data_IF_144377016813
#
_entry.id   IF_144377016813
#
_cell.length_a   1.000
_cell.length_b   1.000
_cell.length_c   1.000
_cell.angle_alpha   90.00
_cell.angle_beta   90.00
_cell.angle_gamma   90.00
#
_symmetry.space_group_name_H-M   'P 1'
#
loop_
_entity.id
_entity.type
_entity.pdbx_description
1 polymer ?
#
# COMPACT_ATOMS: atom_id res chain seq x y z
N UNK A 1 48.26 11.39 4.16
CA UNK A 1 46.61 11.92 4.14
C UNK A 1 46.38 10.69 3.74
N UNK A 2 45.95 9.69 4.63
CA UNK A 2 45.18 8.52 4.51
C UNK A 2 43.59 8.95 4.42
N UNK A 3 43.25 9.05 2.70
CA UNK A 3 41.78 9.02 2.20
C UNK A 3 41.12 7.81 3.17
N UNK A 4 40.00 8.49 4.78
CA UNK A 4 39.02 7.75 5.11
C UNK A 4 37.96 7.35 4.14
N UNK A 5 38.12 6.33 3.43
CA UNK A 5 36.65 6.21 3.07
C UNK A 5 35.93 5.95 4.13
N UNK A 6 34.85 6.34 4.28
CA UNK A 6 34.10 6.46 5.32
C UNK A 6 32.65 5.66 4.53
N UNK A 7 32.68 4.42 4.99
CA UNK A 7 31.71 3.29 4.82
C UNK A 7 30.31 3.97 5.07
N UNK A 8 29.34 4.31 3.66
CA UNK A 8 28.13 4.78 4.05
C UNK A 8 27.50 3.42 4.57
N UNK A 9 26.52 3.99 5.48
CA UNK A 9 25.43 2.62 5.83
C UNK A 9 24.68 2.39 5.01
N UNK A 10 24.05 1.63 5.20
CA UNK A 10 22.59 1.35 3.82
C UNK A 10 21.44 2.05 3.83
N UNK A 11 21.63 2.62 4.82
CA UNK A 11 20.37 3.93 4.86
C UNK A 11 21.05 5.44 4.43
N UNK A 12 22.24 5.69 4.15
CA UNK A 12 23.08 6.70 3.59
C UNK A 12 22.97 6.36 1.92
N UNK A 13 23.24 4.92 1.70
CA UNK A 13 22.90 4.46 0.21
C UNK A 13 21.74 4.47 0.00
N UNK A 14 20.97 4.06 0.35
CA UNK A 14 19.53 4.12 -0.09
C UNK A 14 19.11 5.31 -0.93
N UNK A 15 19.08 6.01 0.17
CA UNK A 15 19.04 7.98 -0.13
C UNK A 15 19.70 8.20 -1.09
N UNK A 16 21.05 8.14 -1.30
CA UNK A 16 21.90 8.49 -2.54
C UNK A 16 21.37 8.00 -3.90
N UNK A 17 20.62 6.21 -3.60
CA UNK A 17 19.88 6.09 -4.94
C UNK A 17 18.98 6.96 -4.88
N UNK A 18 17.45 7.03 -4.33
CA UNK A 18 16.56 7.95 -4.50
C UNK A 18 16.77 9.32 -5.10
N UNK A 19 18.15 9.99 -4.24
CA UNK A 19 18.74 11.12 -5.06
C UNK A 19 18.85 11.34 -6.57
N UNK A 20 19.17 10.12 -6.69
CA UNK A 20 19.88 10.23 -8.07
C UNK A 20 19.11 9.13 -9.26
N UNK A 21 17.61 8.90 -8.24
CA UNK A 21 16.68 8.17 -9.25
C UNK A 21 15.71 9.55 -9.30
N UNK A 22 15.53 10.50 -8.66
CA UNK A 22 14.67 11.89 -8.72
C UNK A 22 15.40 13.12 -9.46
N UNK A 23 16.63 13.10 -10.01
CA UNK A 23 17.70 13.91 -10.70
C UNK A 23 17.48 13.03 -11.63
N UNK A 24 17.48 11.78 -12.56
CA UNK A 24 17.37 11.10 -13.54
C UNK A 24 15.92 11.47 -14.13
N UNK A 25 14.59 11.24 -12.92
CA UNK A 25 13.61 11.33 -13.52
C UNK A 25 13.17 12.64 -14.32
N UNK A 26 13.68 13.77 -13.23
CA UNK A 26 13.69 15.27 -13.58
C UNK A 26 14.45 15.93 -15.19
N UNK A 27 15.83 14.92 -15.26
CA UNK A 27 15.83 15.06 -16.57
C UNK A 27 14.93 14.84 -17.34
N UNK A 28 14.56 13.56 -17.26
CA UNK A 28 13.57 13.12 -18.55
C UNK A 28 12.29 13.91 -18.66
N UNK A 29 11.67 14.51 -17.55
CA UNK A 29 10.87 15.80 -17.81
C UNK A 29 10.78 17.01 -18.61
N UNK A 30 11.81 16.78 -18.28
CA UNK A 30 12.80 18.62 -18.87
C UNK A 30 13.20 18.74 -20.43
N UNK A 31 13.45 17.27 -20.70
CA UNK A 31 13.69 17.10 -22.50
C UNK A 31 13.51 17.22 -23.51
N UNK A 32 11.80 17.98 -23.09
CA UNK A 32 10.43 18.04 -24.37
C UNK A 32 10.31 19.48 -24.33
N UNK A 33 9.99 20.24 -25.25
CA UNK A 33 9.43 21.22 -25.39
C UNK A 33 8.21 21.11 -25.62
N UNK A 34 7.18 22.25 -24.99
CA UNK A 34 6.11 22.39 -25.18
C UNK A 34 5.10 21.96 -26.66
N UNK A 35 4.24 20.95 -27.23
CA UNK A 35 3.92 21.28 -28.13
C UNK A 35 3.32 22.59 -28.88
N UNK A 36 3.25 22.81 -29.99
CA UNK A 36 2.41 24.55 -30.17
C UNK A 36 0.72 24.09 -29.97
N UNK A 37 0.27 23.03 -30.33
CA UNK A 37 -1.15 22.65 -30.07
C UNK A 37 -0.99 21.36 -28.86
N UNK A 38 -2.31 21.94 -28.10
CA UNK A 38 -2.41 21.13 -26.64
C UNK A 38 -3.51 20.02 -27.89
N UNK A 39 -2.77 19.03 -28.35
CA UNK A 39 -4.12 17.78 -29.13
C UNK A 39 -3.45 16.70 -28.28
N UNK A 40 -3.94 15.84 -28.03
CA UNK A 40 -3.73 14.43 -28.15
C UNK A 40 -2.35 14.03 -28.85
N UNK A 41 -2.29 14.16 -30.46
CA UNK A 41 -2.19 13.61 -31.24
C UNK A 41 -0.10 14.74 -31.44
N UNK A 42 -0.67 16.32 -31.00
CA UNK A 42 1.16 16.74 -30.52
C UNK A 42 1.47 16.14 -29.50
N UNK A 43 0.91 16.37 -28.43
CA UNK A 43 1.30 15.36 -27.45
C UNK A 43 2.24 14.00 -27.20
N UNK A 44 1.50 12.82 -28.04
CA UNK A 44 2.10 11.84 -28.64
C UNK A 44 3.48 11.94 -29.24
N UNK A 45 3.35 12.71 -30.13
CA UNK A 45 4.45 12.95 -31.43
C UNK A 45 5.65 14.20 -30.82
N UNK A 46 5.22 14.58 -29.63
CA UNK A 46 6.35 15.31 -28.64
C UNK A 46 7.36 13.92 -27.92
N UNK A 47 6.52 13.05 -27.68
CA UNK A 47 7.11 12.02 -26.67
C UNK A 47 7.94 11.02 -27.41
N UNK A 48 9.16 10.45 -26.71
CA UNK A 48 9.90 9.09 -27.55
C UNK A 48 9.32 8.12 -27.43
N UNK A 49 9.99 6.84 -28.57
CA UNK A 49 9.01 5.87 -28.69
C UNK A 49 9.20 4.80 -27.79
N UNK A 50 10.33 5.12 -26.95
CA UNK A 50 10.09 4.68 -25.49
C UNK A 50 9.05 4.90 -24.79
N UNK A 51 8.78 5.96 -24.33
CA UNK A 51 7.31 7.02 -23.76
C UNK A 51 6.34 6.18 -24.38
N UNK A 52 6.14 5.93 -25.41
CA UNK A 52 4.86 5.60 -26.09
C UNK A 52 4.75 3.91 -25.77
N UNK A 53 5.62 3.67 -26.05
CA UNK A 53 5.84 2.11 -25.62
C UNK A 53 5.05 1.65 -24.20
N UNK A 54 5.88 2.69 -23.35
CA UNK A 54 5.14 2.27 -22.15
C UNK A 54 3.67 2.76 -21.82
N UNK A 55 3.57 3.82 -22.44
CA UNK A 55 1.84 3.85 -22.88
C UNK A 55 1.35 2.71 -23.30
N UNK A 56 1.80 2.20 -24.58
CA UNK A 56 1.20 0.82 -24.85
C UNK A 56 1.24 -0.43 -24.31
N UNK A 57 2.29 -0.34 -23.38
CA UNK A 57 2.31 -1.60 -22.20
C UNK A 57 1.26 -1.56 -21.18
N UNK A 58 1.08 -0.02 -20.33
CA UNK A 58 0.04 0.10 -19.71
C UNK A 58 -0.87 0.33 -19.56
N UNK A 59 -1.54 0.51 -21.21
CA UNK A 59 -2.73 0.25 -21.29
C UNK A 59 -2.86 -1.35 -22.42
N UNK A 60 -1.96 -1.81 -22.45
CA UNK A 60 -2.09 -3.68 -22.70
C UNK A 60 -2.52 -3.82 -24.14
N UNK A 61 -1.66 -2.88 -24.86
CA UNK A 61 -2.06 -2.48 -26.40
C UNK A 61 -1.46 -3.71 -27.18
N UNK A 62 -1.75 -5.07 -27.82
CA UNK A 62 -0.76 -6.17 -27.96
C UNK A 62 -1.42 -5.64 -29.99
N UNK A 63 0.31 -6.44 -30.86
CA UNK A 63 0.93 -5.97 -32.09
C UNK A 63 0.80 -4.58 -32.02
N UNK A 64 1.74 -4.16 -31.95
CA UNK A 64 2.02 -2.39 -32.04
C UNK A 64 3.30 -2.00 -31.32
N UNK A 65 3.92 -3.46 -30.98
CA UNK A 65 5.61 -2.89 -30.31
C UNK A 65 6.65 -3.01 -31.40
N UNK A 66 6.25 -3.30 -32.63
CA UNK A 66 6.74 -3.15 -34.11
C UNK A 66 6.66 -1.71 -34.75
N UNK A 67 5.75 -1.16 -34.09
CA UNK A 67 5.62 0.04 -34.74
C UNK A 67 6.30 0.98 -34.80
N UNK A 68 6.91 1.92 -36.07
CA UNK A 68 7.64 2.67 -35.53
C UNK A 68 6.96 4.17 -34.84
N UNK A 69 7.48 4.94 -34.14
CA UNK A 69 7.03 6.39 -33.59
C UNK A 69 5.71 6.70 -33.95
N UNK A 70 5.68 7.04 -35.14
CA UNK A 70 4.51 7.89 -35.82
C UNK A 70 3.46 7.44 -35.78
N UNK A 71 3.83 5.78 -36.48
CA UNK A 71 2.52 4.99 -36.29
C UNK A 71 2.07 4.30 -34.94
N UNK A 72 2.98 4.29 -34.03
CA UNK A 72 2.81 3.94 -32.78
C UNK A 72 1.50 5.07 -32.06
N UNK A 73 1.89 6.50 -31.85
CA UNK A 73 1.29 7.80 -31.85
C UNK A 73 -0.30 7.31 -32.43
N UNK A 74 -0.32 7.18 -33.93
CA UNK A 74 -1.79 6.91 -34.39
C UNK A 74 -2.51 6.01 -33.51
N UNK A 75 -1.90 5.10 -33.50
CA UNK A 75 -2.65 3.57 -33.12
C UNK A 75 -2.80 3.93 -31.38
N UNK A 76 -2.13 4.72 -30.72
CA UNK A 76 -2.01 4.89 -29.27
C UNK A 76 -3.50 6.08 -28.81
N UNK A 77 -3.45 7.03 -29.69
CA UNK A 77 -4.44 7.71 -29.38
C UNK A 77 -5.67 7.38 -29.42
N UNK A 78 -6.71 6.65 -30.18
CA UNK A 78 -8.03 5.83 -30.14
C UNK A 78 -8.20 5.53 -28.56
N UNK A 79 -7.07 4.31 -28.30
CA UNK A 79 -6.58 3.57 -27.44
C UNK A 79 -6.68 4.47 -25.91
N UNK A 80 -6.18 5.30 -25.80
CA UNK A 80 -5.80 6.14 -24.25
C UNK A 80 -7.71 7.17 -24.37
N UNK A 81 -8.01 7.02 -25.76
CA UNK A 81 -9.67 7.82 -25.24
C UNK A 81 -10.36 6.59 -24.68
N UNK A 82 -9.89 5.76 -25.15
CA UNK A 82 -11.02 4.25 -25.18
C UNK A 82 -11.10 3.87 -23.05
N UNK A 83 -9.71 4.27 -23.30
CA UNK A 83 -9.02 3.59 -21.45
C UNK A 83 -9.54 4.47 -20.81
N UNK A 84 -9.81 6.17 -20.85
CA UNK A 84 -10.17 7.38 -20.17
C UNK A 84 -11.09 7.15 -19.86
N UNK A 85 -12.40 6.87 -20.92
CA UNK A 85 -13.80 6.75 -20.66
C UNK A 85 -14.17 5.28 -19.73
N UNK A 86 -13.01 4.38 -19.38
CA UNK A 86 -13.40 3.17 -18.75
C UNK A 86 -12.69 3.85 -17.06
N UNK A 87 -11.36 4.55 -17.26
CA UNK A 87 -10.59 4.84 -16.23
C UNK A 87 -11.41 5.82 -15.23
N UNK A 88 -11.86 7.21 -15.64
CA UNK A 88 -12.29 8.20 -15.39
C UNK A 88 -13.23 8.06 -14.05
N UNK A 89 -14.32 6.94 -14.23
CA UNK A 89 -15.33 6.45 -13.09
C UNK A 89 -14.46 6.10 -11.82
N UNK A 90 -13.00 5.69 -11.80
CA UNK A 90 -12.48 5.24 -10.94
C UNK A 90 -11.61 5.48 -9.99
N UNK A 91 -11.53 7.33 -10.50
CA UNK A 91 -11.12 8.28 -10.10
C UNK A 91 -11.20 8.29 -8.58
N UNK A 92 -9.81 8.84 -7.74
CA UNK A 92 -9.93 9.38 -6.10
C UNK A 92 -10.18 11.23 -6.25
N UNK A 93 -11.04 11.87 -5.44
CA UNK A 93 -10.95 13.08 -5.18
C UNK A 93 -9.91 14.12 -5.72
N UNK A 94 -8.81 13.79 -5.22
CA UNK A 94 -7.26 13.94 -5.35
C UNK A 94 -7.33 14.32 -6.86
N UNK A 95 -7.39 13.05 -7.70
CA UNK A 95 -7.14 12.75 -9.35
C UNK A 95 -8.21 13.72 -9.75
N UNK A 96 -9.49 13.96 -9.59
CA UNK A 96 -10.67 14.68 -9.80
C UNK A 96 -10.22 15.98 -9.64
N UNK A 97 -9.79 16.84 -8.63
CA UNK A 97 -9.49 17.86 -8.65
C UNK A 97 -7.96 18.20 -9.40
N UNK A 98 -7.38 17.51 -9.09
CA UNK A 98 -5.97 17.67 -10.67
C UNK A 98 -6.74 18.13 -11.62
N UNK A 99 -7.65 16.91 -11.99
CA UNK A 99 -7.89 17.23 -13.21
C UNK A 99 -9.40 18.67 -13.62
N UNK A 100 -10.18 19.00 -12.48
CA UNK A 100 -10.80 20.06 -12.59
C UNK A 100 -9.82 21.43 -12.73
N UNK A 101 -8.15 21.47 -11.86
CA UNK A 101 -7.38 22.58 -11.80
C UNK A 101 -6.88 22.42 -13.88
N UNK A 102 -6.42 20.84 -14.16
CA UNK A 102 -6.49 21.56 -15.67
C UNK A 102 -7.48 22.18 -16.45
N UNK A 103 -8.82 21.78 -16.33
CA UNK A 103 -9.71 22.50 -16.59
C UNK A 103 -9.80 23.95 -16.82
N UNK A 104 -9.65 24.31 -15.48
CA UNK A 104 -9.92 25.83 -15.36
C UNK A 104 -8.06 26.64 -15.80
N UNK A 105 -7.09 25.88 -15.63
CA UNK A 105 -6.13 26.66 -16.50
C UNK A 105 -5.87 25.93 -18.12
N UNK A 106 -6.93 26.00 -18.54
CA UNK A 106 -7.24 25.50 -20.04
C UNK A 106 -6.39 24.55 -20.87
N UNK A 107 -6.04 23.90 -19.80
CA UNK A 107 -5.41 22.57 -19.96
C UNK A 107 -3.54 22.62 -19.86
N UNK A 108 -3.25 23.06 -19.48
CA UNK A 108 -1.92 23.61 -18.97
C UNK A 108 -1.47 24.21 -17.22
N UNK A 109 -0.84 23.98 -17.06
CA UNK A 109 -0.47 24.34 -15.26
C UNK A 109 1.14 24.33 -15.60
N UNK A 110 1.93 25.31 -14.92
CA UNK A 110 3.41 25.54 -14.47
C UNK A 110 3.36 25.42 -12.76
N UNK A 111 1.96 25.39 -12.23
CA UNK A 111 1.70 25.23 -10.69
C UNK A 111 2.21 23.98 -9.87
N UNK A 112 2.55 22.78 -10.77
CA UNK A 112 2.28 21.28 -10.21
C UNK A 112 3.74 21.19 -9.96
N UNK A 113 3.95 20.66 -8.61
CA UNK A 113 5.21 20.04 -8.50
C UNK A 113 5.72 19.04 -9.42
N UNK A 114 7.49 19.42 -9.46
CA UNK A 114 8.20 18.64 -10.56
C UNK A 114 8.46 17.43 -9.46
N UNK A 115 8.10 17.25 -8.47
CA UNK A 115 8.63 16.10 -7.29
C UNK A 115 7.70 15.08 -7.19
N UNK A 116 6.52 15.68 -8.01
CA UNK A 116 5.29 14.58 -7.65
C UNK A 116 5.68 13.17 -8.68
N UNK A 117 5.71 12.07 -7.74
CA UNK A 117 5.76 10.98 -9.00
C UNK A 117 4.27 10.67 -9.36
N UNK A 118 3.81 10.92 -8.36
CA UNK A 118 2.16 10.67 -9.07
C UNK A 118 1.51 11.00 -10.93
N UNK A 119 2.32 12.31 -11.18
CA UNK A 119 1.80 12.57 -12.20
C UNK A 119 2.64 11.65 -13.40
N UNK A 120 3.64 11.04 -13.49
CA UNK A 120 4.38 9.74 -13.82
C UNK A 120 3.28 8.42 -14.03
N UNK A 121 2.46 8.90 -13.37
CA UNK A 121 1.26 7.47 -13.81
C UNK A 121 0.44 7.78 -14.57
N UNK A 122 -0.45 9.07 -14.74
CA UNK A 122 -1.34 9.66 -15.69
C UNK A 122 -0.45 10.10 -16.95
N UNK A 123 0.65 10.41 -16.81
CA UNK A 123 1.19 10.39 -17.90
C UNK A 123 1.92 9.19 -18.75
N UNK A 124 2.41 8.13 -18.14
CA UNK A 124 2.06 6.41 -18.32
C UNK A 124 0.98 6.03 -18.93
N UNK A 125 0.14 7.00 -18.72
CA UNK A 125 -1.25 6.73 -19.38
C UNK A 125 -1.48 7.27 -20.75
N UNK A 126 -1.04 8.14 -20.82
CA UNK A 126 -1.51 8.97 -22.12
C UNK A 126 -2.41 9.79 -21.40
N UNK A 127 -2.83 10.85 -20.21
CA UNK A 127 -3.55 11.24 -19.89
C UNK A 127 -3.64 12.85 -19.84
N UNK A 128 -1.94 12.72 -19.53
CA UNK A 128 -1.36 14.02 -19.65
C UNK A 128 0.04 13.72 -19.98
N UNK A 129 1.13 14.92 -19.85
CA UNK A 129 2.35 15.06 -20.11
C UNK A 129 2.95 16.49 -19.64
N UNK A 130 4.17 16.51 -20.21
CA UNK A 130 5.13 17.65 -19.75
C UNK A 130 6.00 18.23 -20.55
N UNK A 131 6.01 19.38 -21.01
CA UNK A 131 7.31 20.16 -21.52
C UNK A 131 7.71 21.74 -21.20
N UNK A 132 9.30 21.58 -21.34
CA UNK A 132 9.74 23.18 -21.22
C UNK A 132 8.88 24.31 -22.26
N UNK A 133 8.63 25.27 -21.26
CA UNK A 133 8.26 26.66 -21.88
C UNK A 133 9.10 27.38 -21.36
N UNK A 134 10.43 28.30 -22.24
CA UNK A 134 11.82 28.46 -21.67
C UNK A 134 12.42 28.12 -20.87
N UNK A 135 12.26 27.91 -19.24
CA UNK A 135 12.94 27.35 -18.43
C UNK A 135 12.07 26.63 -17.83
N UNK A 136 10.68 26.63 -17.62
CA UNK A 136 9.94 26.21 -16.84
C UNK A 136 9.46 25.05 -17.44
N UNK A 137 8.79 23.51 -16.56
CA UNK A 137 8.22 22.80 -16.73
C UNK A 137 6.65 23.44 -16.86
N UNK A 138 6.05 22.45 -17.80
CA UNK A 138 4.54 23.39 -18.08
C UNK A 138 3.90 21.75 -17.99
N UNK A 139 3.28 20.90 -17.31
CA UNK A 139 2.27 20.07 -17.12
C UNK A 139 1.12 20.34 -18.14
N UNK A 140 0.42 19.86 -19.07
CA UNK A 140 -0.83 19.69 -20.04
C UNK A 140 -1.64 18.80 -20.33
N UNK A 141 -2.85 18.69 -19.97
CA UNK A 141 -3.85 17.61 -20.23
C UNK A 141 -4.46 17.57 -21.84
N UNK A 142 -4.16 17.36 -22.56
CA UNK A 142 -4.65 17.07 -24.03
C UNK A 142 -6.38 17.52 -24.55
N UNK A 143 -6.70 18.23 -25.14
CA UNK A 143 -8.62 18.83 -25.41
C UNK A 143 -9.43 17.76 -25.70
N UNK A 144 -8.61 16.42 -25.89
CA UNK A 144 -9.58 15.42 -26.27
C UNK A 144 -9.69 14.71 -24.99
N UNK A 145 -8.85 14.66 -24.04
CA UNK A 145 -9.02 14.01 -22.59
C UNK A 145 -9.81 15.00 -21.66
N UNK A 146 -9.55 16.65 -21.90
CA UNK A 146 -10.24 16.97 -21.34
C UNK A 146 -11.57 17.15 -21.72
N UNK A 147 -12.27 17.14 -22.73
CA UNK A 147 -13.55 16.76 -23.57
C UNK A 147 -13.96 15.64 -22.69
N UNK A 148 -13.20 14.43 -22.53
CA UNK A 148 -13.90 13.22 -22.17
C UNK A 148 -14.00 13.39 -20.56
N UNK A 149 -13.16 14.12 -19.66
CA UNK A 149 -13.80 14.34 -18.57
C UNK A 149 -14.94 15.65 -18.37
N UNK A 150 -15.23 16.67 -19.15
CA UNK A 150 -16.33 17.30 -19.37
C UNK A 150 -17.31 17.11 -19.38
N UNK A 151 -17.76 15.70 -20.13
CA UNK A 151 -19.05 14.93 -20.16
C UNK A 151 -19.25 14.22 -18.67
N UNK A 152 -18.64 13.89 -17.92
CA UNK A 152 -18.70 13.71 -16.73
C UNK A 152 -18.63 14.64 -15.73
N UNK A 153 -17.99 15.61 -15.83
CA UNK A 153 -17.89 16.42 -14.78
C UNK A 153 -19.11 17.16 -14.50
N UNK A 154 -19.89 16.83 -13.32
CA UNK A 154 -20.87 16.96 -12.92
C UNK A 154 -20.50 17.03 -11.19
N UNK A 155 -21.59 17.52 -10.05
CA UNK A 155 -21.67 17.36 -8.84
C UNK A 155 -22.09 15.71 -8.43
N UNK A 156 -22.54 14.99 -9.18
CA UNK A 156 -22.60 13.57 -9.03
C UNK A 156 -21.06 12.82 -9.07
N UNK A 157 -20.51 13.19 -10.54
CA UNK A 157 -18.95 12.83 -10.69
C UNK A 157 -18.00 13.21 -9.34
N UNK A 158 -18.18 14.76 -8.72
CA UNK A 158 -17.61 14.46 -7.57
C UNK A 158 -17.54 14.03 -6.46
N UNK A 159 -19.14 13.48 -6.14
CA UNK A 159 -19.86 12.86 -5.13
C UNK A 159 -19.02 11.09 -5.12
N UNK A 160 -18.69 10.48 -6.71
CA UNK A 160 -18.44 9.27 -7.01
C UNK A 160 -16.76 9.54 -6.71
N UNK A 161 -16.14 10.45 -6.89
CA UNK A 161 -14.79 10.36 -6.73
C UNK A 161 -14.35 10.64 -4.98
N UNK A 162 -15.56 11.26 -4.37
CA UNK A 162 -15.22 11.64 -2.86
C UNK A 162 -15.48 9.77 -2.56
N UNK A 163 -16.76 8.87 -2.92
CA UNK A 163 -16.64 8.03 -2.44
C UNK A 163 -15.60 6.51 -2.88
N UNK A 164 -15.02 6.84 -4.06
CA UNK A 164 -13.94 6.17 -4.53
C UNK A 164 -13.14 6.40 -3.25
N UNK A 165 -12.68 7.42 -3.07
CA UNK A 165 -11.81 7.56 -1.73
C UNK A 165 -12.17 7.13 -0.71
N UNK A 166 -13.38 6.88 0.01
CA UNK A 166 -13.98 6.35 1.28
C UNK A 166 -13.55 5.20 0.75
N UNK A 167 -14.02 4.45 -0.16
CA UNK A 167 -13.81 3.27 -0.53
C UNK A 167 -12.55 2.84 -0.57
N UNK A 168 -11.37 3.45 -1.02
CA UNK A 168 -9.84 3.44 -0.60
C UNK A 168 -9.43 3.55 0.67
N UNK A 169 -9.91 4.24 1.22
CA UNK A 169 -9.33 4.69 2.55
C UNK A 169 -10.02 3.41 3.51
N UNK A 170 -11.38 2.63 3.57
CA UNK A 170 -11.89 1.80 4.50
C UNK A 170 -11.28 0.91 3.51
N UNK A 171 -10.97 0.54 2.39
CA UNK A 171 -9.90 -0.31 2.06
C UNK A 171 -8.89 -0.97 2.96
N UNK A 172 -8.02 0.50 2.47
CA UNK A 172 -6.88 0.48 3.28
C UNK A 172 -6.72 -0.12 4.90
N UNK A 173 -7.80 0.62 5.56
CA UNK A 173 -8.05 0.48 7.30
C UNK A 173 -8.63 -1.32 7.02
N UNK A 174 -8.13 -1.79 6.54
CA UNK A 174 -9.07 -3.26 6.67
C UNK A 174 -7.48 -4.22 6.15
N UNK A 175 -6.73 -3.70 5.42
CA UNK A 175 -6.01 -4.48 5.39
C UNK A 175 -4.12 -4.12 6.10
N UNK A 176 -4.65 -2.55 6.72
CA UNK A 176 -3.94 -2.30 8.13
C UNK A 176 -4.25 -3.47 9.37
N UNK A 177 -4.98 -3.98 9.07
CA UNK A 177 -5.32 -5.12 9.99
C UNK A 177 -5.55 -6.40 9.95
N UNK A 178 -5.69 -6.84 8.27
CA UNK A 178 -5.49 -8.46 8.06
C UNK A 178 -4.72 -8.38 7.25
N UNK A 179 -3.77 -7.54 6.41
CA UNK A 179 -2.63 -7.64 5.74
C UNK A 179 -2.88 -7.93 4.07
N UNK A 180 -3.67 -8.73 4.27
CA UNK A 180 -4.36 -9.30 2.64
C UNK A 180 -5.74 -9.65 2.61
N UNK A 181 -6.70 -9.43 1.28
CA UNK A 181 -7.92 -10.18 1.16
C UNK A 181 -8.50 -10.33 0.10
N UNK A 182 -8.82 -11.21 -0.23
CA UNK A 182 -9.49 -11.66 -1.68
C UNK A 182 -10.44 -10.46 -2.23
N UNK A 183 -11.00 -9.99 -3.54
CA UNK A 183 -11.74 -9.08 -3.82
C UNK A 183 -13.14 -9.02 -3.39
N UNK A 184 -13.12 -10.59 -3.17
CA UNK A 184 -14.65 -10.67 -3.24
C UNK A 184 -15.16 -10.45 -1.64
N UNK A 185 -14.21 -11.10 -0.84
CA UNK A 185 -13.88 -10.72 0.76
C UNK A 185 -14.22 -8.99 1.31
N UNK A 186 -13.09 -8.58 0.30
CA UNK A 186 -13.08 -7.10 0.72
C UNK A 186 -13.87 -6.25 0.10
N UNK A 187 -14.63 -6.98 -0.98
CA UNK A 187 -15.58 -6.11 -1.37
C UNK A 187 -17.13 -5.69 -0.56
N UNK A 188 -17.13 -7.39 -0.03
CA UNK A 188 -18.19 -7.67 0.85
C UNK A 188 -17.85 -6.63 2.35
N UNK A 189 -17.09 -6.49 2.51
CA UNK A 189 -16.38 -6.21 4.06
C UNK A 189 -16.82 -4.57 3.92
N UNK A 190 -16.23 -3.49 2.96
CA UNK A 190 -16.18 -2.60 2.30
C UNK A 190 -17.43 -1.99 2.32
N UNK A 191 -18.11 -2.63 1.61
CA UNK A 191 -19.69 -2.13 1.14
C UNK A 191 -20.56 -2.43 2.21
N UNK A 192 -20.22 -2.98 3.01
CA UNK A 192 -21.26 -3.55 4.40
C UNK A 192 -20.52 -1.96 5.25
N UNK A 193 -19.54 -1.38 4.90
CA UNK A 193 -19.70 -0.11 6.04
C UNK A 193 -20.15 0.95 5.13
N UNK A 194 -20.26 1.27 4.11
CA UNK A 194 -21.23 2.30 3.38
C UNK A 194 -22.83 2.51 3.64
N UNK A 195 -23.27 3.36 3.44
CA UNK A 195 -24.50 3.82 3.48
C UNK A 195 -25.33 2.88 2.55
N UNK A 196 -27.01 3.22 2.91
CA UNK A 196 -27.37 2.17 2.33
C UNK A 196 -27.57 2.57 0.26
N UNK A 197 -27.50 3.98 0.24
CA UNK A 197 -27.73 4.20 -1.38
C UNK A 197 -26.10 4.34 -1.65
N UNK A 198 -25.21 4.58 -1.06
CA UNK A 198 -23.49 3.97 -1.95
C UNK A 198 -23.43 2.83 -1.84
N UNK A 199 -23.95 1.94 -1.23
CA UNK A 199 -24.02 0.43 -1.20
C UNK A 199 -24.64 0.02 -2.41
N UNK A 200 -25.65 -0.04 -2.41
CA UNK A 200 -26.64 0.18 -3.79
C UNK A 200 -25.85 0.17 -5.04
N UNK A 201 -25.49 1.44 -5.32
CA UNK A 201 -24.63 1.88 -6.79
C UNK A 201 -23.69 2.01 -6.67
N UNK A 202 -22.74 0.72 -5.33
CA UNK A 202 -21.10 -0.09 -5.87
C UNK A 202 -21.37 -1.10 -6.24
N UNK A 203 -21.07 -1.53 -7.79
CA UNK A 203 -20.22 -2.87 -8.35
C UNK A 203 -19.52 -2.91 -8.20
N UNK A 204 -19.50 -4.54 -7.99
CA UNK A 204 -18.10 -4.99 -7.97
C UNK A 204 -17.25 -5.16 -8.53
N UNK A 205 -17.52 -4.59 -10.40
CA UNK A 205 -16.36 -4.57 -11.16
C UNK A 205 -15.98 -2.94 -10.65
N UNK A 206 -16.95 -2.06 -10.41
CA UNK A 206 -16.40 -0.56 -10.07
C UNK A 206 -15.73 -0.57 -8.92
N UNK A 207 -16.10 -1.24 -7.85
CA UNK A 207 -15.19 -1.52 -6.55
C UNK A 207 -13.89 -1.90 -7.21
N UNK A 208 -13.57 -2.93 -7.86
CA UNK A 208 -11.97 -3.32 -8.50
C UNK A 208 -11.29 -2.59 -9.55
N UNK A 209 -12.49 -1.24 -10.00
CA UNK A 209 -11.67 -0.22 -10.98
C UNK A 209 -10.87 0.59 -9.91
N UNK A 210 -11.63 0.92 -9.14
CA UNK A 210 -11.25 1.81 -7.93
C UNK A 210 -9.62 0.76 -6.89
N UNK A 211 -10.03 0.20 -6.70
CA UNK A 211 -8.58 -0.86 -5.91
C UNK A 211 -7.38 -0.58 -7.31
N UNK A 212 -7.84 -0.79 -8.38
CA UNK A 212 -6.84 -0.92 -9.32
C UNK A 212 -6.23 0.37 -9.75
N UNK A 213 -6.56 1.34 -9.65
CA UNK A 213 -6.24 2.63 -10.18
C UNK A 213 -5.72 3.09 -8.59
N UNK A 214 -6.09 3.31 -7.52
CA UNK A 214 -5.57 3.36 -6.20
C UNK A 214 -4.56 3.13 -5.64
N UNK A 215 -4.18 1.95 -6.15
CA UNK A 215 -2.99 0.91 -5.88
C UNK A 215 -1.67 1.80 -6.73
N UNK A 216 -2.28 2.45 -7.98
CA UNK A 216 -1.58 3.28 -8.22
C UNK A 216 -1.03 4.76 -8.07
N UNK A 217 -2.21 4.76 -7.60
CA UNK A 217 -1.89 6.43 -7.19
C UNK A 217 -1.54 6.65 -5.67
N UNK A 218 -2.27 6.05 -5.28
CA UNK A 218 -1.38 6.16 -3.40
C UNK A 218 -0.42 4.64 -3.21
N UNK A 219 -0.02 5.06 -2.09
CA UNK A 219 1.31 3.73 -1.32
C UNK A 219 0.70 3.04 0.02
N UNK A 220 -0.73 2.87 0.50
CA UNK A 220 -0.43 2.25 1.14
C UNK A 220 -1.50 0.87 0.84
N UNK A 221 -1.87 0.71 -0.18
CA UNK A 221 -2.35 -0.82 -0.90
C UNK A 221 -1.64 -1.48 -2.01
N UNK A 222 -1.82 -2.45 -2.13
CA UNK A 222 -1.10 -3.08 -3.57
C UNK A 222 -1.85 -4.65 -4.25
N UNK A 223 -2.83 -3.94 -5.57
CA UNK A 223 -3.86 -4.46 -6.10
C UNK A 223 -2.73 -5.92 -7.04
N UNK A 224 -3.15 -7.13 -6.43
CA UNK A 224 -2.57 -8.82 -6.77
C UNK A 224 -3.90 -8.92 -7.91
N UNK A 225 -3.37 -10.27 -8.71
CA UNK A 225 -4.62 -10.32 -9.29
C UNK A 225 -5.94 -11.16 -8.80
N UNK A 226 -6.11 -11.28 -7.61
CA UNK A 226 -7.14 -11.92 -6.32
C UNK A 226 -7.33 -11.74 -5.62
N UNK A 227 -6.28 -10.54 -5.16
CA UNK A 227 -6.85 -9.40 -4.02
C UNK A 227 -6.09 -8.08 -4.26
N UNK A 228 -5.90 -7.94 -2.81
CA UNK A 228 -5.44 -6.69 -2.42
C UNK A 228 -4.50 -6.46 -1.30
N UNK A 229 -3.12 -6.62 -1.13
CA UNK A 229 -2.32 -6.41 0.48
C UNK A 229 -2.24 -4.64 0.39
N UNK A 230 -1.80 -4.79 2.07
CA UNK A 230 -1.53 -3.78 2.37
C UNK A 230 0.11 -3.47 2.23
N UNK A 231 0.71 -2.32 1.84
CA UNK A 231 1.89 -2.20 1.40
C UNK A 231 3.11 -2.78 1.87
N UNK A 232 3.42 -3.12 3.23
CA UNK A 232 3.75 -3.60 4.08
C UNK A 232 4.24 -5.09 4.04
N UNK A 233 2.96 -6.11 3.83
CA UNK A 233 3.08 -7.14 3.39
C UNK A 233 3.65 -7.80 2.51
N UNK A 234 4.93 -9.12 3.21
CA UNK A 234 6.49 -9.15 2.82
C UNK A 234 5.54 -10.65 1.56
N UNK A 235 4.90 -11.14 1.89
CA UNK A 235 4.37 -12.61 1.68
C UNK A 235 2.80 -12.78 1.75
N UNK A 236 1.99 -12.66 0.88
CA UNK A 236 0.84 -12.71 0.77
C UNK A 236 0.21 -14.02 0.99
N UNK A 237 1.02 -14.95 0.12
CA UNK A 237 0.79 -16.94 0.18
C UNK A 237 1.54 -17.01 1.82
N UNK A 238 2.14 -17.38 2.12
CA UNK A 238 2.74 -17.04 3.63
C UNK A 238 1.97 -16.40 4.34
N UNK A 239 0.95 -16.00 4.58
CA UNK A 239 -0.02 -15.14 5.42
C UNK A 239 -1.22 -16.18 5.71
N UNK A 240 -1.67 -15.83 3.78
CA UNK A 240 -2.68 -16.73 3.77
C UNK A 240 -2.56 -18.65 4.16
N UNK A 241 -1.49 -18.81 4.68
CA UNK A 241 -1.32 -20.37 4.93
C UNK A 241 -1.13 -20.02 6.22
N UNK A 242 -1.03 -19.22 6.98
CA UNK A 242 -0.70 -19.20 8.25
C UNK A 242 -2.44 -18.91 9.10
N UNK A 243 -2.56 -17.75 8.11
CA UNK A 243 -4.49 -17.57 8.68
C UNK A 243 -5.46 -19.15 8.55
N UNK A 244 -4.87 -19.60 7.39
CA UNK A 244 -5.82 -21.25 7.35
C UNK A 244 -5.56 -21.94 8.27
N UNK A 245 -4.59 -22.37 9.35
CA UNK A 245 -3.72 -22.55 10.47
C UNK A 245 -4.67 -22.51 11.49
N UNK A 246 -5.66 -21.62 10.99
CA UNK A 246 -6.46 -20.72 11.99
C UNK A 246 -7.49 -20.11 11.65
N UNK A 247 -8.18 -21.23 10.75
CA UNK A 247 -9.96 -21.57 10.29
C UNK A 247 -11.12 -21.26 10.83
N UNK A 248 -10.86 -21.90 12.42
CA UNK A 248 -11.83 -21.73 13.12
C UNK A 248 -11.52 -20.44 13.61
N UNK A 249 -10.87 -19.43 13.61
CA UNK A 249 -11.01 -18.44 14.29
C UNK A 249 -11.33 -17.12 12.96
N UNK A 250 -12.37 -16.45 13.26
CA UNK A 250 -13.25 -15.31 12.68
C UNK A 250 -11.76 -13.83 12.91
N UNK A 251 -12.35 -13.02 11.39
CA UNK A 251 -11.55 -11.89 11.46
C UNK A 251 -11.76 -11.13 12.95
N UNK A 252 -11.04 -10.03 13.43
CA UNK A 252 -11.78 -9.18 14.31
C UNK A 252 -12.38 -8.36 13.74
N UNK A 253 -13.50 -7.71 14.57
CA UNK A 253 -14.47 -6.85 14.24
C UNK A 253 -14.30 -4.93 14.42
N UNK A 254 -13.56 -4.64 13.24
CA UNK A 254 -13.64 -2.93 13.70
C UNK A 254 -14.64 -2.47 13.31
N UNK A 255 -15.14 -1.19 13.75
CA UNK A 255 -16.16 -0.29 12.97
C UNK A 255 -15.84 0.88 11.99
N UNK A 256 -16.45 1.19 11.22
CA UNK A 256 -15.95 2.29 9.99
C UNK A 256 -15.33 3.70 10.57
N UNK A 257 -15.44 4.20 11.66
CA UNK A 257 -14.40 5.28 11.99
C UNK A 257 -13.12 4.93 12.51
N UNK A 258 -13.02 3.66 12.95
CA UNK A 258 -11.47 2.81 13.12
C UNK A 258 -10.77 2.37 11.77
N UNK A 259 -11.45 1.77 10.96
CA UNK A 259 -11.00 1.29 9.63
C UNK A 259 -10.86 2.83 8.54
N UNK A 260 -11.59 4.05 8.50
CA UNK A 260 -11.60 4.94 7.92
C UNK A 260 -9.90 5.79 8.80
N UNK A 261 -9.71 6.05 9.74
CA UNK A 261 -8.26 6.23 10.92
C UNK A 261 -7.30 5.58 10.25
N UNK A 262 -7.47 4.10 10.51
CA UNK A 262 -6.10 3.09 9.95
C UNK A 262 -6.02 2.99 8.22
N UNK A 263 -6.81 3.51 7.64
CA UNK A 263 -6.56 3.73 5.98
C UNK A 263 -6.04 4.80 5.76
N UNK A 264 -5.53 5.59 7.11
CA UNK A 264 -5.11 7.20 6.49
C UNK A 264 -3.52 6.65 6.15
N UNK A 265 -2.87 7.70 5.28
CA UNK A 265 -1.58 7.50 4.74
C UNK A 265 -0.58 8.22 5.90
N UNK A 266 0.25 7.21 6.13
CA UNK A 266 1.22 7.11 7.42
C UNK A 266 0.44 6.82 8.52
N UNK A 267 -0.41 6.35 8.77
CA UNK A 267 -1.47 6.03 10.01
C UNK A 267 -0.30 5.34 10.57
N UNK A 268 -0.68 5.66 12.07
CA UNK A 268 0.34 5.18 13.13
C UNK A 268 -0.92 4.65 14.27
N UNK A 269 -0.76 3.33 14.85
CA UNK A 269 -1.78 3.29 15.83
C UNK A 269 -0.96 3.55 17.28
N UNK A 270 -1.33 5.03 17.89
CA UNK A 270 -0.19 5.36 18.81
C UNK A 270 -0.89 4.82 19.78
N UNK A 271 -0.78 3.28 20.39
CA UNK A 271 -1.09 2.86 21.63
C UNK A 271 0.03 3.68 23.00
N UNK A 272 -0.57 3.38 24.07
CA UNK A 272 0.36 3.25 25.48
C UNK A 272 1.41 2.64 25.43
N UNK A 273 1.47 1.51 24.60
CA UNK A 273 2.37 0.78 24.26
C UNK A 273 3.46 0.83 23.27
N UNK A 274 2.96 2.06 22.38
CA UNK A 274 3.62 2.37 21.32
C UNK A 274 4.65 3.68 21.74
N UNK A 275 3.62 4.54 23.08
CA UNK A 275 4.21 5.65 23.61
C UNK A 275 5.23 5.30 24.41
N UNK A 276 5.30 4.39 25.28
CA UNK A 276 6.44 4.05 26.15
C UNK A 276 7.38 3.25 25.61
N UNK A 277 7.36 2.47 24.65
CA UNK A 277 8.60 2.19 23.26
C UNK A 277 9.20 2.79 23.20
N UNK A 278 8.51 4.05 22.14
CA UNK A 278 8.76 5.23 21.60
C UNK A 278 9.67 6.11 22.62
N UNK A 279 9.24 6.54 23.93
CA UNK A 279 9.70 7.33 25.09
C UNK A 279 10.90 6.57 25.07
N UNK A 280 10.95 5.39 25.15
CA UNK A 280 12.22 4.31 26.07
C UNK A 280 13.55 4.87 24.94
N UNK A 281 13.32 4.78 23.82
CA UNK A 281 14.50 5.01 23.02
C UNK A 281 14.63 6.40 22.86
N UNK A 282 13.53 7.38 23.23
CA UNK A 282 14.31 8.72 23.00
C UNK A 282 14.81 9.18 24.50
N UNK A 283 14.69 8.32 25.94
CA UNK A 283 15.06 9.06 26.85
C UNK A 283 16.15 7.80 27.06
N UNK A 284 16.61 6.85 26.41
CA UNK A 284 17.69 5.83 27.19
C UNK A 284 18.76 6.04 25.91
N UNK A 285 18.19 6.55 24.42
CA UNK A 285 19.29 6.24 23.45
C UNK A 285 19.41 7.52 22.99
N UNK A 286 18.99 8.68 22.98
CA UNK A 286 18.67 10.04 22.81
C UNK A 286 18.19 10.52 21.31
N UNK A 287 17.17 9.38 21.02
CA UNK A 287 16.69 9.23 19.38
C UNK A 287 15.65 10.92 19.84
N UNK A 288 15.74 11.13 17.89
CA UNK A 288 14.83 12.34 18.39
C UNK A 288 13.33 11.11 17.69
N UNK A 289 12.13 12.44 17.64
CA UNK A 289 10.87 11.79 17.69
C UNK A 289 10.80 10.70 15.97
N UNK A 290 11.13 10.90 15.25
CA UNK A 290 11.32 10.39 14.02
C UNK A 290 11.53 9.33 14.19
N UNK A 291 13.38 9.21 14.42
CA UNK A 291 13.85 7.77 14.67
C UNK A 291 13.72 6.83 15.54
N UNK A 292 12.80 7.53 16.81
CA UNK A 292 12.44 6.78 17.55
C UNK A 292 10.64 6.14 16.82
N UNK A 293 9.97 7.45 15.92
CA UNK A 293 9.26 6.46 15.32
C UNK A 293 9.44 5.50 14.21
N UNK A 294 10.68 5.63 13.64
CA UNK A 294 10.75 4.97 12.49
C UNK A 294 11.37 3.30 13.44
N UNK A 295 12.02 3.29 14.55
CA UNK A 295 12.45 1.78 14.93
C UNK A 295 11.34 1.07 15.32
N UNK A 296 10.19 2.21 16.01
CA UNK A 296 8.90 1.71 16.87
C UNK A 296 8.40 0.97 15.37
N UNK A 297 8.09 1.72 13.88
CA UNK A 297 7.41 1.15 12.79
C UNK A 297 8.08 0.17 12.45
N UNK A 298 9.07 -0.24 12.54
CA UNK A 298 10.12 -1.67 11.68
C UNK A 298 10.01 -2.45 12.55
N UNK A 299 9.53 -2.56 14.10
CA UNK A 299 9.12 -3.38 15.08
C UNK A 299 7.96 -3.86 15.47
N UNK A 300 6.87 -3.18 14.42
CA UNK A 300 5.31 -3.03 14.15
C UNK A 300 5.12 -3.97 12.83
N UNK A 301 5.95 -3.62 11.74
CA UNK A 301 6.29 -4.14 10.05
C UNK A 301 6.98 -5.67 10.65
N UNK A 302 7.48 -6.13 11.18
CA UNK A 302 8.48 -7.13 11.37
C UNK A 302 7.12 -7.90 12.19
N UNK A 303 6.54 -7.57 13.59
CA UNK A 303 5.36 -8.31 13.75
C UNK A 303 3.75 -8.44 13.35
N UNK A 304 3.41 -7.73 12.84
CA UNK A 304 2.50 -8.13 11.64
C UNK A 304 2.96 -8.89 10.53
N UNK A 305 3.85 -9.09 10.41
CA UNK A 305 4.58 -10.00 8.79
C UNK A 305 4.47 -11.33 9.65
N UNK A 306 4.15 -11.61 11.04
CA UNK A 306 4.75 -12.92 11.92
C UNK A 306 5.93 -12.98 11.95
N UNK A 307 6.71 -12.13 12.23
CA UNK A 307 8.15 -12.12 12.69
C UNK A 307 8.05 -12.57 14.83
N UNK A 308 9.15 -12.68 15.15
CA UNK A 308 8.95 -13.33 16.31
C UNK A 308 9.62 -11.95 17.41
N UNK A 309 9.45 -12.24 18.42
CA UNK A 309 9.72 -10.88 19.56
C UNK A 309 11.61 -11.86 19.45
N UNK A 310 12.30 -13.08 19.48
CA UNK A 310 13.40 -13.13 18.67
C UNK A 310 14.34 -11.60 17.95
N UNK A 311 13.41 -12.28 16.50
CA UNK A 311 14.13 -11.41 16.01
C UNK A 311 13.99 -9.73 15.99
N UNK A 312 12.88 -9.39 16.45
CA UNK A 312 12.41 -7.97 17.35
C UNK A 312 13.73 -7.39 18.01
N UNK A 313 13.83 -8.09 18.88
CA UNK A 313 15.18 -8.13 20.03
C UNK A 313 16.66 -8.14 19.22
N UNK A 314 16.87 -9.23 17.81
CA UNK A 314 18.01 -9.11 17.39
C UNK A 314 18.00 -7.70 16.04
N UNK A 315 16.97 -7.24 16.09
CA UNK A 315 16.50 -5.97 14.90
C UNK A 315 17.29 -4.46 16.22
N UNK A 316 16.85 -5.02 17.47
CA UNK A 316 17.39 -3.80 18.69
C UNK A 316 18.77 -3.98 18.86
N UNK A 317 19.52 -5.06 18.96
CA UNK A 317 20.75 -5.54 19.21
C UNK A 317 21.39 -4.72 17.92
N UNK A 318 21.28 -5.03 16.93
CA UNK A 318 22.07 -4.37 15.54
C UNK A 318 21.71 -2.74 15.72
N UNK A 319 21.23 -2.17 16.06
CA UNK A 319 20.54 -0.91 16.54
C UNK A 319 21.59 -0.12 17.14
N UNK A 320 22.35 -1.08 18.43
CA UNK A 320 22.73 -0.47 19.67
C UNK A 320 22.05 -0.31 21.01
N UNK A 321 20.82 -0.63 20.62
CA UNK A 321 19.69 -0.76 21.72
C UNK A 321 19.40 -0.99 22.98
N UNK A 322 20.62 -2.63 22.68
CA UNK A 322 20.50 -3.01 23.44
C UNK A 322 21.91 -3.86 24.38
N UNK A 323 22.75 -2.73 24.84
CA UNK A 323 24.39 -2.82 24.50
C UNK A 323 24.69 -3.41 25.87
N UNK A 324 23.47 -3.24 27.16
CA UNK A 324 23.97 -3.31 27.74
C UNK A 324 22.52 -4.45 28.76
N UNK A 325 23.27 -5.15 29.73
CA UNK A 325 22.10 -5.82 30.83
C UNK A 325 21.48 -4.94 31.20
N UNK A 326 21.41 -4.18 31.48
CA UNK A 326 20.37 -3.15 32.10
C UNK A 326 19.18 -2.48 31.13
N UNK A 327 19.83 -2.13 30.25
CA UNK A 327 18.67 -1.14 29.05
C UNK A 327 17.78 -2.85 28.04
N UNK A 328 18.99 -4.24 27.72
CA UNK A 328 18.46 -5.51 27.95
C UNK A 328 16.97 -5.54 28.91
N UNK A 329 17.10 -5.44 29.74
CA UNK A 329 16.15 -5.80 30.99
C UNK A 329 15.21 -4.82 31.57
N UNK A 330 15.42 -3.45 30.79
CA UNK A 330 14.44 -2.07 30.55
C UNK A 330 13.58 -2.38 29.14
N UNK A 331 14.26 -2.64 28.26
CA UNK A 331 13.25 -2.89 26.87
C UNK A 331 12.42 -4.23 26.82
N UNK A 332 12.91 -5.04 27.12
CA UNK A 332 12.06 -6.53 27.17
C UNK A 332 10.99 -6.47 27.61
N UNK A 333 10.39 -6.05 28.48
CA UNK A 333 9.03 -5.76 29.47
C UNK A 333 8.02 -5.02 28.04
N UNK A 334 9.01 -3.85 27.89
CA UNK A 334 7.84 -2.99 26.81
C UNK A 334 7.76 -3.44 25.21
N UNK A 335 8.53 -4.55 24.73
CA UNK A 335 8.53 -5.22 23.75
C UNK A 335 7.45 -5.94 23.75
N UNK A 336 7.25 -6.62 24.95
CA UNK A 336 5.93 -7.78 25.49
C UNK A 336 5.13 -7.03 25.62
N UNK A 337 4.95 -5.98 26.26
CA UNK A 337 3.54 -5.29 26.33
C UNK A 337 2.92 -4.72 24.27
N UNK A 338 3.89 -4.73 24.04
CA UNK A 338 3.79 -3.96 22.97
C UNK A 338 3.28 -4.76 21.98
N UNK A 339 3.73 -5.81 21.46
CA UNK A 339 3.37 -7.07 20.79
C UNK A 339 2.33 -7.91 21.38
N UNK A 340 1.75 -7.88 22.75
CA UNK A 340 0.43 -8.53 22.83
C UNK A 340 -0.57 -7.46 22.62
N UNK A 341 -0.55 -6.59 22.78
CA UNK A 341 -1.62 -5.10 22.24
C UNK A 341 -1.59 -4.90 20.51
N UNK A 342 -0.82 -5.47 20.07
CA UNK A 342 -0.67 -5.12 18.17
C UNK A 342 -1.70 -5.99 17.65
N UNK A 343 -2.27 -5.66 16.84
CA UNK A 343 -3.20 -6.41 16.12
C UNK A 343 -2.50 -7.30 15.10
N UNK A 344 -2.22 -8.37 15.04
CA UNK A 344 -1.60 -9.11 14.06
C UNK A 344 -1.64 -10.22 12.81
N UNK A 345 -1.57 -9.78 11.89
CA UNK A 345 -2.32 -10.19 10.48
C UNK A 345 -2.35 -12.02 10.50
N UNK A 346 -1.20 -12.66 10.94
CA UNK A 346 -1.57 -14.60 11.09
C UNK A 346 -3.06 -14.90 12.47
N UNK A 347 -3.14 -13.70 13.23
CA UNK A 347 -4.50 -13.78 14.09
C UNK A 347 -5.55 -13.20 13.61
N UNK A 348 -5.55 -12.97 12.57
CA UNK A 348 -6.82 -12.34 11.72
C UNK A 348 -6.88 -11.10 11.83
N UNK A 349 -6.28 -10.03 12.83
CA UNK A 349 -6.73 -8.74 13.06
C UNK A 349 -6.67 -8.63 14.33
N UNK A 350 -7.13 -10.24 15.04
CA UNK A 350 -6.70 -10.09 16.79
C UNK A 350 -5.84 -9.69 17.48
N UNK A 351 -5.58 -8.78 18.58
CA UNK A 351 -4.27 -8.72 19.19
C UNK A 351 -4.14 -10.13 20.49
N UNK A 352 -2.78 -10.51 20.31
CA UNK A 352 -2.32 -11.63 21.11
C UNK A 352 -3.33 -11.70 22.83
N UNK A 353 -3.26 -10.72 23.55
CA UNK A 353 -4.16 -9.88 24.67
C UNK A 353 -5.76 -10.69 24.39
N UNK A 354 -6.08 -10.42 23.29
CA UNK A 354 -7.78 -10.50 23.09
C UNK A 354 -8.75 -11.50 22.90
N UNK A 355 -7.52 -12.67 22.37
CA UNK A 355 -7.26 -14.08 22.19
C UNK A 355 -7.26 -14.89 23.28
N UNK A 356 -5.86 -14.47 24.22
CA UNK A 356 -6.08 -14.94 25.58
C UNK A 356 -6.87 -14.72 26.16
N UNK A 357 -7.38 -13.56 26.48
CA UNK A 357 -8.86 -13.15 27.20
C UNK A 357 -9.83 -14.16 27.18
N UNK A 358 -9.90 -14.28 25.80
CA UNK A 358 -10.94 -15.36 25.54
C UNK A 358 -10.91 -16.70 25.82
N UNK A 359 -9.88 -16.79 26.11
CA UNK A 359 -9.57 -18.49 26.04
C UNK A 359 -9.22 -18.24 27.70
N UNK A 360 -9.45 -17.77 28.82
CA UNK A 360 -10.03 -17.92 29.84
C UNK A 360 -8.85 -18.18 30.84
N UNK A 361 -7.57 -17.94 30.24
CA UNK A 361 -6.49 -18.37 31.11
C UNK A 361 -5.87 -16.85 31.87
N UNK A 362 -5.23 -17.06 32.89
CA UNK A 362 -4.73 -15.74 33.59
C UNK A 362 -3.28 -15.24 33.12
N UNK A 363 -3.42 -13.99 33.09
CA UNK A 363 -1.80 -13.33 33.28
C UNK A 363 -0.27 -14.84 32.37
N UNK A 364 0.26 -13.99 31.28
CA UNK A 364 1.49 -13.79 30.54
C UNK A 364 2.10 -15.65 30.03
N UNK A 365 1.54 -15.53 28.91
CA UNK A 365 2.04 -17.11 28.55
C UNK A 365 3.20 -16.79 27.37
N UNK A 366 4.36 -17.30 27.54
CA UNK A 366 4.98 -17.51 26.57
C UNK A 366 4.86 -17.86 24.93
N UNK A 367 5.06 -17.26 24.27
CA UNK A 367 4.08 -17.53 22.53
C UNK A 367 4.22 -19.22 22.02
N UNK A 368 5.39 -19.70 22.71
CA UNK A 368 5.80 -21.47 22.55
C UNK A 368 4.64 -21.89 22.64
N UNK A 369 3.94 -21.93 24.02
CA UNK A 369 2.89 -22.66 24.09
C UNK A 369 1.65 -22.56 23.24
N UNK A 370 1.15 -21.41 22.80
CA UNK A 370 0.26 -20.96 21.60
C UNK A 370 0.37 -22.17 20.41
N UNK A 371 1.27 -22.34 19.98
CA UNK A 371 1.66 -23.46 19.19
C UNK A 371 1.21 -24.83 19.84
N UNK A 372 1.20 -25.28 20.28
CA UNK A 372 0.99 -26.42 21.00
C UNK A 372 -0.50 -26.40 21.63
N UNK A 373 -1.89 -26.14 21.39
CA UNK A 373 -2.86 -26.77 21.59
C UNK A 373 -2.46 -28.40 21.55
N UNK A 374 -2.06 -29.00 21.86
CA UNK A 374 -2.19 -30.69 22.07
C UNK A 374 -3.61 -31.05 21.63
N UNK A 375 -3.92 -31.76 20.07
CA UNK A 375 -5.15 -32.01 19.77
C UNK A 375 -5.22 -33.23 20.90
N UNK A 376 -6.58 -32.91 21.23
CA UNK A 376 -6.98 -34.31 22.10
C UNK A 376 -7.03 -35.38 21.19
N UNK A 377 -6.31 -36.99 21.79
CA UNK A 377 -5.97 -38.05 20.87
C UNK A 377 -7.13 -38.78 20.23
N UNK A 378 -8.15 -38.03 20.08
CA UNK A 378 -9.99 -38.37 20.32
C UNK A 378 -10.16 -37.17 18.88
N UNK A 379 -9.67 -36.04 19.19
CA UNK A 379 -9.97 -35.22 18.06
C UNK A 379 -10.05 -34.82 16.58
N UNK A 380 -10.64 -34.22 15.72
CA UNK A 380 -10.63 -34.22 14.50
C UNK A 380 -8.87 -33.10 14.40
N UNK A 381 -8.23 -33.94 13.37
CA UNK A 381 -6.52 -34.11 13.15
C UNK A 381 -6.57 -32.74 12.28
N UNK A 382 -5.53 -32.14 13.01
CA UNK A 382 -4.92 -30.51 12.57
C UNK A 382 -4.45 -30.04 11.54
N UNK A 383 -4.10 -31.50 10.40
CA UNK A 383 -3.81 -31.86 9.00
C UNK A 383 -4.75 -31.56 8.09
N UNK A 384 -5.77 -31.18 8.74
CA UNK A 384 -7.32 -31.17 7.55
C UNK A 384 -7.54 -32.44 7.32
N UNK A 385 -7.04 -34.24 7.07
CA UNK A 385 -7.36 -35.00 6.83
C UNK A 385 -8.47 -35.40 7.33
N UNK A 386 -9.54 -35.22 7.84
CA UNK A 386 -11.11 -35.40 8.27
C UNK A 386 -10.77 -36.63 9.68
N UNK A 387 -9.60 -36.98 9.78
CA UNK A 387 -9.36 -38.37 10.79
C UNK A 387 -9.34 -37.78 12.31
N UNK A 388 -9.37 -39.18 13.16
CA UNK A 388 -9.22 -38.55 14.88
C UNK A 388 -7.17 -38.41 14.72
N UNK A 389 -7.29 -37.36 15.72
CA UNK A 389 -5.44 -37.06 15.64
C UNK A 389 -4.65 -38.37 15.94
N UNK A 390 -5.32 -39.29 16.70
CA UNK A 390 -4.51 -40.51 17.06
C UNK A 390 -4.02 -41.62 15.95
N UNK A 391 -4.95 -41.13 14.67
CA UNK A 391 -4.90 -42.08 13.54
C UNK A 391 -4.56 -41.45 12.51
N UNK A 392 -4.09 -40.14 12.70
CA UNK A 392 -3.33 -39.49 11.81
C UNK A 392 -2.20 -38.86 11.90
N UNK A 393 -1.76 -37.56 12.63
CA UNK A 393 -0.20 -37.24 12.74
C UNK A 393 -0.26 -37.44 14.11
N UNK A 394 -0.25 -38.64 15.39
CA UNK A 394 -0.12 -38.73 16.64
C UNK A 394 0.79 -39.10 16.55
N UNK A 395 0.70 -40.47 15.50
CA UNK A 395 2.57 -41.33 15.56
C UNK A 395 3.83 -40.74 14.77
N UNK A 396 3.30 -39.39 14.02
CA UNK A 396 4.43 -38.30 13.48
C UNK A 396 5.17 -37.66 14.29
N UNK A 397 3.96 -37.51 15.60
CA UNK A 397 4.41 -36.48 16.51
C UNK A 397 4.74 -36.70 18.16
N UNK A 398 4.99 -38.26 17.77
CA UNK A 398 5.85 -39.26 19.06
C UNK A 398 7.29 -39.40 18.35
N UNK A 399 7.43 -39.09 17.29
CA UNK A 399 8.80 -39.61 16.80
C UNK A 399 9.56 -39.01 16.82
#
# INVERSE_FOLDING_TARGET
MEDQKKELTQAETLAQMMEADMEERKKALYRHKMPEKNTLKDMLNAMTKAELDDIRYNLNISGASSLKKAELAEKLAPEILKFARIWLPSILLEEYECFQHFILEKGKSAKLRDDDVRLDYLRGLGLLSCGKDGDKLIWYMPKEIRAEFKKLDSPNFEALATMNTEITRLTAGYLFYYGYMDYETLYTKVAGQLEADQRENLSFKDFVGVMLNASCWTNTIVALPQGVKYYTLIDENALEDEQRKHSNLDYAEFGYKQLFEAGANNHIDATNEYKDLAQFFMKEHGCDVLKAADIVGEIFILLQNGGSMQEAAEYLEQLGMMEDEAKMKAVVPLLIAYNNETHLWPLKGHTPSELFAKSGVGQVIPFAEVRRQKAGRNDPCPCGSGKKYKNCCLSKDEN
#
